data_IF_315167202544
#
_entry.id   IF_315167202544
#
_cell.length_a   1.000
_cell.length_b   1.000
_cell.length_c   1.000
_cell.angle_alpha   90.00
_cell.angle_beta   90.00
_cell.angle_gamma   90.00
#
_symmetry.space_group_name_H-M   'P 1'
#
loop_
_entity.id
_entity.type
_entity.pdbx_description
1 polymer ?
#
# COMPACT_ATOMS: atom_id res chain seq x y z
N UNK A 1 -77.02 19.42 -20.78
CA UNK A 1 -76.18 18.75 -20.12
C UNK A 1 -74.58 18.72 -20.27
N UNK A 2 -73.92 19.50 -19.81
CA UNK A 2 -72.62 19.23 -20.03
C UNK A 2 -71.41 17.62 -20.00
N UNK A 3 -71.56 17.07 -21.06
CA UNK A 3 -70.59 16.51 -20.05
C UNK A 3 -68.93 16.61 -20.20
N UNK A 4 -68.30 16.87 -19.37
CA UNK A 4 -66.79 17.77 -19.74
C UNK A 4 -65.55 16.09 -19.63
N UNK A 5 -65.56 15.88 -20.66
CA UNK A 5 -64.61 14.71 -20.97
C UNK A 5 -63.14 15.58 -20.13
N UNK A 6 -62.54 15.07 -19.10
CA UNK A 6 -61.67 15.62 -18.46
C UNK A 6 -60.90 14.22 -19.00
N UNK A 7 -59.87 14.52 -20.16
CA UNK A 7 -58.48 13.95 -20.26
C UNK A 7 -57.44 13.97 -19.48
N UNK A 8 -57.75 12.69 -18.54
CA UNK A 8 -56.53 12.50 -18.01
C UNK A 8 -55.49 12.55 -18.98
N UNK A 9 -54.62 13.44 -18.65
CA UNK A 9 -53.30 13.57 -19.47
C UNK A 9 -52.50 12.91 -18.47
N UNK A 10 -52.09 11.45 -18.33
CA UNK A 10 -51.44 10.43 -17.76
C UNK A 10 -50.21 11.24 -18.50
N UNK A 11 -49.24 12.20 -17.64
CA UNK A 11 -48.15 12.66 -17.59
C UNK A 11 -47.33 10.95 -16.77
N UNK A 12 -47.35 10.00 -18.12
CA UNK A 12 -46.59 8.82 -17.61
C UNK A 12 -44.77 9.41 -17.40
N UNK A 13 -44.00 9.21 -16.61
CA UNK A 13 -42.76 9.66 -16.94
C UNK A 13 -42.60 9.05 -17.37
N UNK A 14 -41.80 9.31 -18.45
CA UNK A 14 -41.46 8.64 -19.75
C UNK A 14 -40.13 7.99 -18.96
N UNK A 15 -40.37 6.66 -19.05
CA UNK A 15 -39.47 5.69 -18.53
C UNK A 15 -38.72 6.16 -19.36
N UNK A 16 -37.21 6.84 -18.90
CA UNK A 16 -35.94 7.28 -19.70
C UNK A 16 -35.28 5.86 -19.82
N UNK A 17 -35.51 5.06 -21.00
CA UNK A 17 -34.71 4.03 -21.16
C UNK A 17 -33.94 4.84 -22.17
N UNK A 18 -33.63 6.38 -22.15
CA UNK A 18 -32.10 6.77 -22.88
C UNK A 18 -31.44 6.32 -22.69
N UNK A 19 -30.33 4.89 -23.64
CA UNK A 19 -28.75 5.16 -23.55
C UNK A 19 -28.63 6.24 -24.07
N UNK A 20 -27.87 6.96 -22.84
CA UNK A 20 -27.27 8.43 -23.18
C UNK A 20 -25.95 7.78 -24.14
N UNK A 21 -25.84 8.70 -25.19
CA UNK A 21 -25.09 8.88 -25.66
C UNK A 21 -23.58 8.17 -25.90
N UNK A 22 -22.91 7.52 -26.17
CA UNK A 22 -21.51 7.62 -25.74
C UNK A 22 -20.59 8.56 -25.58
N UNK A 23 -20.52 9.95 -25.48
CA UNK A 23 -20.19 11.41 -25.44
C UNK A 23 -21.35 11.56 -23.39
N UNK A 24 -21.85 11.00 -23.15
CA UNK A 24 -22.71 11.21 -22.10
C UNK A 24 -22.71 10.40 -20.97
N UNK A 25 -23.39 10.52 -19.72
CA UNK A 25 -23.63 9.74 -18.47
C UNK A 25 -24.67 10.38 -18.29
N UNK A 26 -25.53 9.34 -17.48
CA UNK A 26 -26.76 9.30 -16.96
C UNK A 26 -26.13 9.38 -15.57
N UNK A 27 -26.95 10.64 -15.06
CA UNK A 27 -26.45 11.05 -13.35
C UNK A 27 -27.88 10.00 -12.53
N UNK A 28 -28.09 10.31 -11.20
CA UNK A 28 -28.88 9.75 -10.52
C UNK A 28 -30.14 9.87 -10.43
N UNK A 29 -30.41 11.35 -10.76
CA UNK A 29 -31.75 12.26 -11.13
C UNK A 29 -32.31 11.87 -12.28
N UNK A 30 -31.96 11.07 -13.17
CA UNK A 30 -31.81 10.63 -14.68
C UNK A 30 -32.04 11.26 -15.95
N UNK A 31 -31.10 12.44 -15.42
CA UNK A 31 -30.91 13.33 -16.80
C UNK A 31 -28.98 12.82 -17.38
N UNK A 32 -29.23 12.69 -18.96
CA UNK A 32 -28.26 12.49 -19.59
C UNK A 32 -27.14 13.82 -19.69
N UNK A 33 -25.92 13.69 -19.25
CA UNK A 33 -24.89 14.83 -18.96
C UNK A 33 -23.75 14.86 -19.60
N UNK A 34 -23.15 15.42 -20.56
CA UNK A 34 -22.03 15.45 -21.49
C UNK A 34 -20.95 15.05 -20.83
N UNK A 35 -20.47 14.33 -20.83
CA UNK A 35 -18.74 14.11 -19.85
C UNK A 35 -17.45 15.02 -20.29
N UNK A 36 -16.88 15.52 -18.61
CA UNK A 36 -16.14 16.28 -19.07
C UNK A 36 -14.76 15.86 -20.18
N UNK A 37 -14.16 16.82 -19.92
CA UNK A 37 -12.76 16.89 -20.68
C UNK A 37 -12.04 15.62 -20.49
N UNK A 38 -10.91 15.18 -21.00
CA UNK A 38 -9.74 14.39 -20.23
C UNK A 38 -9.04 15.31 -19.50
N UNK A 39 -9.00 14.81 -18.03
CA UNK A 39 -8.33 15.56 -16.94
C UNK A 39 -9.14 16.46 -16.28
N UNK A 40 -10.23 16.27 -16.39
CA UNK A 40 -11.26 16.99 -15.65
C UNK A 40 -12.24 16.12 -14.88
N UNK A 41 -12.78 16.04 -13.43
CA UNK A 41 -13.57 15.38 -12.59
C UNK A 41 -14.80 15.87 -12.28
N UNK A 42 -16.22 15.90 -12.19
CA UNK A 42 -17.27 16.24 -11.87
C UNK A 42 -17.26 16.47 -10.82
N UNK A 43 -17.62 18.31 -9.77
CA UNK A 43 -17.51 17.94 -8.91
C UNK A 43 -19.14 18.64 -8.48
N UNK A 44 -19.82 18.94 -9.59
CA UNK A 44 -21.25 19.17 -9.16
C UNK A 44 -22.34 18.49 -10.29
N UNK A 45 -22.83 17.61 -10.36
CA UNK A 45 -23.77 17.27 -11.56
C UNK A 45 -24.60 18.15 -12.67
N UNK A 46 -25.03 18.25 -13.91
CA UNK A 46 -26.28 18.74 -14.36
C UNK A 46 -27.29 18.33 -13.98
N UNK A 47 -28.41 19.63 -14.21
CA UNK A 47 -29.43 19.99 -13.81
C UNK A 47 -30.49 19.68 -15.28
N UNK A 48 -31.51 19.94 -15.00
CA UNK A 48 -32.44 20.60 -16.10
C UNK A 48 -32.14 22.19 -16.72
N UNK A 49 -31.55 23.09 -15.41
CA UNK A 49 -31.01 24.31 -15.69
C UNK A 49 -29.80 24.75 -15.80
N UNK A 50 -28.68 23.97 -15.15
CA UNK A 50 -27.11 24.04 -14.86
C UNK A 50 -26.75 22.90 -15.97
N UNK A 51 -25.71 23.22 -15.93
CA UNK A 51 -24.71 22.59 -16.86
C UNK A 51 -23.69 22.00 -16.13
N UNK A 52 -23.19 20.78 -16.32
CA UNK A 52 -21.84 20.16 -15.34
C UNK A 52 -20.81 21.31 -14.86
N UNK A 53 -20.66 21.05 -13.51
CA UNK A 53 -19.34 21.95 -12.94
C UNK A 53 -18.50 20.62 -12.92
N UNK A 54 -17.09 21.12 -13.66
CA UNK A 54 -16.19 20.05 -13.22
C UNK A 54 -14.81 20.83 -13.03
N UNK A 55 -13.86 20.73 -12.07
CA UNK A 55 -12.66 20.62 -11.74
C UNK A 55 -11.49 19.91 -12.43
N UNK A 56 -10.41 20.81 -12.80
CA UNK A 56 -9.22 19.75 -13.15
C UNK A 56 -8.53 18.91 -11.97
N UNK A 57 -8.24 17.93 -12.72
CA UNK A 57 -7.09 16.78 -11.79
C UNK A 57 -6.19 17.09 -11.02
N UNK A 58 -6.10 16.81 -9.65
CA UNK A 58 -4.61 17.21 -9.04
C UNK A 58 -3.84 16.40 -9.58
N UNK A 59 -2.62 16.73 -9.62
CA UNK A 59 -1.39 15.84 -9.91
C UNK A 59 -0.17 16.13 -8.70
N UNK A 60 0.14 14.89 -8.35
CA UNK A 60 0.99 14.55 -7.34
C UNK A 60 2.24 14.95 -7.69
N UNK A 61 2.64 16.33 -7.57
CA UNK A 61 3.53 16.86 -7.72
C UNK A 61 4.83 16.85 -6.39
N UNK A 62 4.72 16.30 -5.53
CA UNK A 62 5.92 16.39 -4.11
C UNK A 62 6.78 15.18 -4.51
N UNK A 63 7.98 15.28 -3.92
CA UNK A 63 8.97 14.43 -3.65
C UNK A 63 8.38 13.14 -2.69
N UNK A 64 8.57 11.82 -2.61
CA UNK A 64 8.06 10.19 -2.25
C UNK A 64 6.90 10.11 -2.21
N UNK A 65 6.14 11.43 -3.41
CA UNK A 65 4.64 11.06 -3.63
C UNK A 65 3.93 10.38 -4.51
N UNK A 66 3.61 9.42 -4.81
CA UNK A 66 2.71 8.54 -5.37
C UNK A 66 1.17 8.37 -5.59
N UNK A 67 0.68 7.92 -7.01
CA UNK A 67 -0.91 8.54 -7.12
C UNK A 67 -1.48 6.83 -6.67
N UNK A 68 -2.62 7.27 -5.63
CA UNK A 68 -2.92 6.02 -4.78
C UNK A 68 -4.21 5.67 -5.93
N UNK A 69 -5.06 6.65 -6.43
CA UNK A 69 -6.00 6.59 -7.21
C UNK A 69 -6.22 7.13 -8.87
N UNK A 70 -6.22 6.54 -9.68
CA UNK A 70 -5.83 7.58 -11.02
C UNK A 70 -7.83 8.39 -10.59
N UNK A 71 -7.38 9.85 -11.69
CA UNK A 71 -8.32 10.80 -11.77
C UNK A 71 -9.03 9.85 -12.51
N UNK A 72 -10.91 10.10 -12.38
CA UNK A 72 -11.90 9.56 -12.69
C UNK A 72 -13.00 10.87 -13.11
N UNK A 73 -13.98 10.78 -14.15
CA UNK A 73 -14.78 11.63 -14.37
C UNK A 73 -15.63 11.81 -12.72
N UNK A 74 -15.04 11.36 -11.76
CA UNK A 74 -16.50 10.80 -10.42
C UNK A 74 -15.50 11.42 -9.47
N UNK A 75 -14.52 11.69 -9.24
CA UNK A 75 -13.07 11.56 -8.47
C UNK A 75 -12.00 12.65 -8.70
N UNK A 76 -11.18 13.00 -7.94
CA UNK A 76 -10.23 13.78 -8.30
C UNK A 76 -9.29 12.69 -8.06
N UNK A 77 -7.58 12.76 -8.43
CA UNK A 77 -6.31 11.87 -8.36
C UNK A 77 -6.35 11.85 -6.84
N UNK A 78 -5.93 10.67 -6.41
CA UNK A 78 -5.68 10.49 -4.97
C UNK A 78 -4.01 10.58 -4.58
N UNK A 79 -3.66 11.07 -4.06
CA UNK A 79 -2.21 11.36 -3.75
C UNK A 79 -1.72 10.79 -2.43
N UNK A 80 -0.21 10.14 -2.65
CA UNK A 80 -0.34 9.13 -0.83
C UNK A 80 1.39 8.79 -1.35
N UNK A 81 1.68 8.61 0.07
CA UNK A 81 3.56 8.68 0.07
C UNK A 81 3.92 7.26 -0.15
N UNK A 82 5.02 7.20 -1.12
CA UNK A 82 5.86 5.99 -1.63
C UNK A 82 5.62 4.62 -0.35
N UNK A 83 6.15 3.73 -0.86
CA UNK A 83 6.25 2.45 0.32
C UNK A 83 8.03 2.84 0.90
N UNK A 84 7.52 3.08 2.08
CA UNK A 84 9.21 3.37 3.11
C UNK A 84 8.89 4.65 3.58
N UNK A 85 8.16 5.71 3.02
CA UNK A 85 7.74 7.18 3.80
C UNK A 85 6.35 6.68 4.85
N UNK A 86 7.14 6.74 5.98
CA UNK A 86 6.60 6.67 7.39
C UNK A 86 4.73 7.17 6.98
N UNK A 87 4.31 5.87 7.59
CA UNK A 87 2.63 6.62 7.60
C UNK A 87 2.73 7.39 9.10
N UNK A 88 2.88 8.51 9.14
CA UNK A 88 2.34 9.74 10.19
C UNK A 88 1.24 9.91 9.62
N UNK A 89 0.26 9.97 10.03
CA UNK A 89 -1.41 10.30 9.49
C UNK A 89 -1.20 12.38 8.96
N UNK A 90 -0.84 12.18 7.89
CA UNK A 90 -0.70 13.73 7.42
C UNK A 90 -1.73 14.53 7.26
N UNK A 91 -1.71 15.77 8.26
CA UNK A 91 -3.12 16.49 8.56
C UNK A 91 -2.65 17.52 7.95
N UNK A 92 -1.52 17.60 6.61
CA UNK A 92 -1.05 18.64 6.09
C UNK A 92 -0.86 18.06 4.95
N UNK A 93 -1.85 18.14 3.09
CA UNK A 93 -1.50 17.34 2.48
C UNK A 93 -0.32 17.53 1.31
N UNK A 94 0.34 18.53 1.79
CA UNK A 94 1.92 19.73 1.58
C UNK A 94 3.12 19.03 1.03
N UNK A 95 3.66 17.78 1.94
CA UNK A 95 4.85 17.31 2.31
C UNK A 95 4.49 15.66 2.60
N UNK A 96 5.24 14.75 2.04
CA UNK A 96 5.57 13.39 2.26
C UNK A 96 6.83 13.72 3.60
N UNK A 97 6.37 13.17 4.54
CA UNK A 97 7.54 13.56 5.62
C UNK A 97 8.93 12.91 5.14
N UNK A 98 9.81 13.55 5.06
CA UNK A 98 11.43 13.16 4.62
C UNK A 98 11.67 11.90 4.41
N UNK A 99 11.85 11.11 3.30
CA UNK A 99 11.73 9.93 3.00
C UNK A 99 13.08 9.52 3.38
N UNK A 100 13.67 9.51 4.65
CA UNK A 100 14.95 9.15 5.52
C UNK A 100 14.60 7.37 4.68
N UNK A 101 15.94 6.82 4.14
CA UNK A 101 16.24 5.36 3.81
C UNK A 101 15.99 5.09 4.81
N UNK A 102 14.97 3.76 5.49
CA UNK A 102 15.43 3.02 6.33
C UNK A 102 16.51 2.35 5.65
N UNK A 103 17.59 2.88 6.30
CA UNK A 103 18.43 1.77 6.78
C UNK A 103 18.00 0.71 7.24
N UNK A 104 18.14 -0.25 6.69
CA UNK A 104 17.94 -1.72 7.66
C UNK A 104 18.40 -1.61 8.58
N UNK A 105 17.80 -1.64 10.25
CA UNK A 105 18.83 -1.94 11.32
C UNK A 105 18.78 -3.05 10.94
N UNK A 106 19.79 -3.42 10.40
CA UNK A 106 20.88 -4.77 10.80
C UNK A 106 21.20 -4.99 11.57
N UNK A 107 19.49 -6.18 12.14
CA UNK A 107 19.99 -6.62 13.68
C UNK A 107 21.17 -7.13 14.20
N UNK A 108 22.30 -6.41 14.31
CA UNK A 108 24.11 -6.39 14.56
C UNK A 108 24.42 -7.57 15.98
N UNK A 109 23.01 -7.55 16.57
CA UNK A 109 23.35 -8.16 18.03
C UNK A 109 22.85 -9.76 17.47
N UNK A 110 22.57 -10.58 16.71
CA UNK A 110 21.87 -11.48 15.95
C UNK A 110 23.73 -12.80 15.91
N UNK A 111 24.55 -11.90 14.79
CA UNK A 111 25.49 -11.80 14.25
C UNK A 111 26.80 -12.46 15.43
N UNK A 112 26.59 -11.22 16.18
CA UNK A 112 27.79 -11.10 17.92
C UNK A 112 27.81 -12.12 18.80
N UNK A 113 26.47 -12.49 19.20
CA UNK A 113 26.17 -13.82 19.25
C UNK A 113 26.45 -15.16 19.38
N UNK A 114 26.36 -15.26 17.82
CA UNK A 114 26.38 -16.35 16.64
C UNK A 114 28.29 -16.52 17.10
N UNK A 115 28.82 -15.33 16.53
CA UNK A 115 30.14 -15.68 17.14
C UNK A 115 30.66 -16.18 17.93
N UNK A 116 30.50 -15.35 19.19
CA UNK A 116 30.83 -15.91 20.79
C UNK A 116 30.60 -17.22 20.93
N UNK A 117 29.22 -17.43 20.49
CA UNK A 117 29.62 -19.45 20.97
C UNK A 117 29.59 -20.34 19.93
N UNK A 118 30.36 -19.60 18.79
CA UNK A 118 31.21 -20.50 18.33
C UNK A 118 32.56 -20.24 18.78
N UNK A 119 33.11 -19.00 19.14
CA UNK A 119 34.79 -19.60 19.45
C UNK A 119 34.34 -20.04 20.90
N UNK A 120 33.82 -20.13 22.15
CA UNK A 120 33.80 -21.01 23.37
C UNK A 120 33.67 -21.93 22.87
N UNK A 121 32.97 -22.63 22.11
CA UNK A 121 32.69 -24.41 21.31
C UNK A 121 33.84 -24.33 20.79
N UNK A 122 34.82 -23.50 20.40
CA UNK A 122 35.78 -24.37 19.85
C UNK A 122 37.38 -24.69 20.78
N UNK A 123 37.40 -23.42 21.73
CA UNK A 123 38.04 -23.42 22.78
C UNK A 123 37.73 -24.65 23.78
N UNK A 124 36.29 -24.96 23.61
CA UNK A 124 36.11 -26.44 24.99
C UNK A 124 36.49 -27.39 23.81
N UNK A 125 36.71 -27.72 22.67
CA UNK A 125 37.08 -28.80 22.07
C UNK A 125 38.45 -28.96 21.98
N UNK A 126 38.92 -27.75 22.11
CA UNK A 126 40.31 -27.54 21.92
C UNK A 126 40.99 -28.24 23.50
N UNK A 127 40.78 -27.73 24.50
CA UNK A 127 41.23 -28.16 25.31
C UNK A 127 40.59 -29.53 26.17
N UNK A 128 39.12 -30.03 25.44
CA UNK A 128 38.74 -31.33 25.21
C UNK A 128 39.66 -32.41 24.63
N UNK A 129 40.06 -32.29 23.22
CA UNK A 129 41.44 -32.65 22.63
C UNK A 129 42.68 -32.57 23.72
N UNK A 130 42.81 -31.50 24.20
CA UNK A 130 44.30 -31.24 24.37
C UNK A 130 44.29 -32.60 25.93
N UNK A 131 43.60 -32.19 27.03
CA UNK A 131 42.89 -33.00 28.41
C UNK A 131 42.98 -34.75 27.86
N UNK A 132 42.44 -34.99 26.65
CA UNK A 132 41.96 -36.40 26.58
C UNK A 132 43.39 -36.81 25.92
N UNK A 133 43.90 -36.12 24.75
CA UNK A 133 45.17 -36.58 24.72
C UNK A 133 46.22 -36.80 25.90
N UNK A 134 46.14 -35.72 27.07
CA UNK A 134 47.29 -35.88 27.88
C UNK A 134 47.20 -37.15 29.01
N UNK A 135 45.81 -37.30 29.21
CA UNK A 135 45.38 -38.73 29.44
C UNK A 135 45.67 -39.92 28.89
N UNK A 136 45.44 -39.92 27.46
CA UNK A 136 45.98 -41.20 26.76
C UNK A 136 47.53 -41.12 26.69
N UNK A 137 49.03 -40.09 27.36
CA UNK A 137 50.17 -40.37 27.37
C UNK A 137 50.17 -40.98 29.03
N UNK A 138 49.22 -40.34 30.12
CA UNK A 138 49.52 -40.90 31.17
C UNK A 138 48.94 -42.19 31.37
N UNK A 139 48.30 -42.68 30.61
CA UNK A 139 47.75 -44.38 30.62
C UNK A 139 48.68 -45.48 30.29
N UNK A 140 49.52 -44.60 29.09
CA UNK A 140 50.69 -45.69 28.58
C UNK A 140 52.08 -46.09 29.39
N UNK A 141 52.02 -45.07 30.46
CA UNK A 141 53.27 -45.63 31.57
C UNK A 141 53.29 -46.30 32.80
N UNK A 142 52.02 -46.55 32.75
CA UNK A 142 51.56 -47.65 33.87
C UNK A 142 51.65 -49.60 33.47
N UNK A 143 52.05 -49.89 32.46
CA UNK A 143 51.75 -51.43 32.14
C UNK A 143 53.17 -51.75 32.21
N UNK A 144 53.85 -51.56 33.42
CA UNK A 144 54.65 -52.43 34.01
C UNK A 144 55.40 -53.88 33.47
N UNK A 145 56.17 -54.53 33.33
CA UNK A 145 56.61 -55.30 32.24
C UNK A 145 57.33 -56.49 33.50
N UNK A 146 56.38 -57.20 34.13
CA UNK A 146 56.58 -58.89 34.47
C UNK A 146 56.89 -59.79 33.99
N UNK A 147 57.89 -60.33 33.76
CA UNK A 147 58.80 -61.50 33.06
C UNK A 147 58.33 -62.64 33.84
N UNK A 148 57.60 -63.87 33.30
CA UNK A 148 57.63 -64.89 33.77
C UNK A 148 58.45 -65.58 32.41
#
# INVERSE_FOLDING_TARGET
>A
MQLIAIIAMSLTPALVSSKCSSSEFLTEEGFCCRNPQPSFYVTKNCTLQSSISARPCSTCTGMGMRILANCTRFSDTKCGCADGCRNETVTDPTLCPECTAQVPSVNILVPVTAVLLITMLIALLVVFCHCHHKSRQTGKFLKSPYPV
#
